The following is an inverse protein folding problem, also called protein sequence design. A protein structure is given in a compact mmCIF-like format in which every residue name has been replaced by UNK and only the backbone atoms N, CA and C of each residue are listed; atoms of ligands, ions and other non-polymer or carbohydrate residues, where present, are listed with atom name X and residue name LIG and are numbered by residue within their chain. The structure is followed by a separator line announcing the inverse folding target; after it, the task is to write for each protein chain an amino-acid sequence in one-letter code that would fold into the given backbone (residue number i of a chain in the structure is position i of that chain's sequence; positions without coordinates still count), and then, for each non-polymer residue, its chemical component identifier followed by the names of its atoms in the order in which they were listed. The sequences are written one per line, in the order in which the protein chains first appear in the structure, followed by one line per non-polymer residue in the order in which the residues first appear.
data_IF_875481747278
#
_entry.id   IF_875481747278
#
_cell.length_a   1.000
_cell.length_b   1.000
_cell.length_c   1.000
_cell.angle_alpha   90.00
_cell.angle_beta   90.00
_cell.angle_gamma   90.00
#
_symmetry.space_group_name_H-M   'P 1'
#
loop_
_entity.id
_entity.type
_entity.pdbx_description
1 polymer ?
#
# COMPACT_ATOMS: atom_id res chain seq x y z
N UNK A 1 -32.65 43.77 -40.42
CA UNK A 1 -31.76 42.97 -40.28
C UNK A 1 -30.83 42.43 -38.95
N UNK A 2 -31.21 41.17 -38.55
CA UNK A 2 -30.56 41.06 -37.15
C UNK A 2 -29.62 40.54 -37.08
N UNK A 3 -28.81 41.37 -36.32
CA UNK A 3 -27.39 40.56 -36.30
C UNK A 3 -27.04 39.86 -35.00
N UNK A 4 -26.93 38.51 -35.24
CA UNK A 4 -26.37 37.44 -34.35
C UNK A 4 -24.85 37.45 -33.98
N UNK A 5 -25.15 37.96 -32.51
CA UNK A 5 -24.18 37.88 -32.07
C UNK A 5 -23.60 36.49 -31.59
N UNK A 6 -22.40 36.00 -32.15
CA UNK A 6 -21.40 34.80 -31.62
C UNK A 6 -20.93 34.93 -30.44
N UNK A 7 -21.04 33.97 -29.64
CA UNK A 7 -19.90 34.14 -28.06
C UNK A 7 -18.67 33.35 -28.41
N UNK A 8 -17.73 34.16 -28.58
CA UNK A 8 -16.51 33.37 -28.44
C UNK A 8 -16.37 33.16 -27.46
N UNK A 9 -16.66 31.89 -27.16
CA UNK A 9 -15.85 31.37 -25.21
C UNK A 9 -15.63 29.62 -25.49
N UNK A 10 -14.78 29.76 -26.30
CA UNK A 10 -14.13 27.98 -25.78
C UNK A 10 -12.45 28.13 -26.79
N UNK A 11 -11.86 29.04 -25.31
CA UNK A 11 -10.44 29.02 -25.43
C UNK A 11 -9.15 29.34 -24.19
N UNK A 12 -10.14 28.87 -23.43
CA UNK A 12 -9.30 28.49 -21.78
C UNK A 12 -9.87 27.44 -20.51
N UNK A 13 -9.17 26.51 -21.24
CA UNK A 13 -9.48 25.04 -19.92
C UNK A 13 -8.55 24.40 -20.38
N UNK A 14 -7.17 24.63 -21.09
CA UNK A 14 -6.01 23.68 -21.17
C UNK A 14 -4.69 24.05 -20.01
N UNK A 15 -4.82 24.97 -19.43
CA UNK A 15 -3.34 25.19 -18.47
C UNK A 15 -4.37 24.60 -17.14
N UNK A 16 -4.47 23.45 -17.07
CA UNK A 16 -4.05 22.75 -15.74
C UNK A 16 -2.77 22.04 -15.62
N UNK A 17 -2.20 22.76 -14.51
CA UNK A 17 -0.94 22.00 -14.30
C UNK A 17 0.14 20.83 -14.98
N UNK A 18 0.84 21.05 -15.64
CA UNK A 18 1.89 20.10 -15.91
C UNK A 18 2.56 19.67 -14.52
N UNK A 19 1.64 19.23 -13.62
CA UNK A 19 2.12 18.49 -12.54
C UNK A 19 2.87 17.14 -12.67
N UNK A 20 4.27 17.03 -13.07
CA UNK A 20 4.72 16.62 -13.13
C UNK A 20 4.48 15.05 -12.07
N UNK A 21 4.22 13.86 -12.50
CA UNK A 21 4.19 13.12 -11.26
C UNK A 21 5.46 13.18 -10.44
N UNK A 22 5.45 13.18 -8.94
CA UNK A 22 6.52 13.02 -8.60
C UNK A 22 7.71 12.23 -8.81
N UNK A 23 8.84 12.59 -9.25
CA UNK A 23 9.40 11.57 -10.27
C UNK A 23 10.37 11.39 -8.12
N UNK A 24 10.30 9.64 -8.76
CA UNK A 24 10.53 8.44 -7.73
C UNK A 24 12.17 8.75 -7.66
N UNK A 25 12.41 8.51 -6.18
CA UNK A 25 14.11 9.06 -5.89
C UNK A 25 14.62 7.50 -6.47
N UNK A 26 16.22 7.76 -6.70
CA UNK A 26 17.08 6.52 -6.85
C UNK A 26 17.26 5.30 -5.58
N UNK A 27 16.85 4.44 -5.64
CA UNK A 27 16.89 3.98 -4.43
C UNK A 27 18.15 3.32 -3.74
N UNK A 28 19.87 3.44 -4.94
CA UNK A 28 20.41 2.79 -5.01
C UNK A 28 21.31 4.61 -3.29
N UNK A 29 20.84 5.94 -4.06
CA UNK A 29 21.13 7.06 -3.36
C UNK A 29 20.34 7.27 -2.16
N UNK A 30 19.15 6.42 -2.02
CA UNK A 30 18.23 6.21 -0.53
C UNK A 30 19.01 6.55 0.69
N UNK A 31 19.23 7.29 2.25
CA UNK A 31 18.94 6.86 2.82
C UNK A 31 18.04 5.74 3.84
N UNK A 32 18.40 4.06 3.72
CA UNK A 32 17.77 3.45 4.00
C UNK A 32 17.12 3.26 5.95
N UNK A 33 16.39 3.71 6.74
CA UNK A 33 16.28 3.30 7.47
C UNK A 33 16.48 1.86 8.52
N UNK A 34 17.22 1.88 9.47
CA UNK A 34 17.84 0.42 9.91
C UNK A 34 16.58 0.12 10.42
N UNK A 35 16.30 -1.11 9.94
CA UNK A 35 15.48 -2.30 10.87
C UNK A 35 15.75 -2.35 12.60
N UNK A 36 14.89 -2.56 13.22
CA UNK A 36 14.54 -3.16 14.53
C UNK A 36 14.67 -4.66 14.37
N UNK A 37 16.15 -5.46 15.14
CA UNK A 37 16.34 -6.81 14.78
C UNK A 37 15.08 -7.70 15.64
N UNK A 38 14.83 -8.58 15.43
CA UNK A 38 13.25 -9.19 15.84
C UNK A 38 11.96 -9.03 15.81
N UNK A 39 11.10 -9.19 16.53
CA UNK A 39 9.64 -8.59 16.32
C UNK A 39 9.22 -7.49 17.27
N UNK A 40 10.11 -6.82 17.77
CA UNK A 40 9.68 -6.40 19.21
C UNK A 40 8.87 -5.07 18.56
N UNK A 41 9.21 -4.44 17.35
CA UNK A 41 8.44 -3.04 16.41
C UNK A 41 6.98 -3.36 16.67
N UNK A 42 6.46 -2.39 15.70
CA UNK A 42 4.83 -2.73 15.53
C UNK A 42 4.43 -3.04 14.29
N UNK A 43 5.37 -2.90 13.19
CA UNK A 43 5.18 -3.97 11.89
C UNK A 43 6.48 -4.75 11.70
N UNK A 44 5.53 -6.01 10.93
CA UNK A 44 6.91 -6.76 10.52
C UNK A 44 7.47 -6.80 9.24
N UNK A 45 8.63 -6.71 9.14
CA UNK A 45 9.24 -6.73 7.90
C UNK A 45 8.98 -7.52 7.13
N UNK A 46 8.71 -7.45 5.43
CA UNK A 46 8.32 -8.53 4.49
C UNK A 46 9.45 -8.81 3.95
N UNK A 47 10.63 -8.75 4.35
CA UNK A 47 11.88 -9.02 4.15
C UNK A 47 12.90 -9.47 5.59
N UNK A 48 13.37 -10.50 5.12
CA UNK A 48 14.46 -11.08 6.31
C UNK A 48 15.65 -10.95 6.27
N UNK A 49 16.53 -10.63 7.32
CA UNK A 49 17.84 -10.17 7.49
C UNK A 49 18.77 -10.62 6.77
N UNK A 50 18.61 -11.83 5.99
CA UNK A 50 19.49 -12.49 4.78
C UNK A 50 19.04 -12.19 3.49
N UNK A 51 17.95 -11.08 3.38
CA UNK A 51 17.59 -10.56 2.29
C UNK A 51 16.34 -11.25 1.44
N UNK A 52 15.82 -12.57 1.97
CA UNK A 52 14.42 -13.22 1.68
C UNK A 52 13.52 -12.29 1.60
N UNK A 53 12.37 -12.91 0.95
CA UNK A 53 10.94 -12.58 1.65
C UNK A 53 10.60 -13.28 2.55
N UNK A 54 9.84 -12.78 3.76
CA UNK A 54 8.90 -13.61 4.85
C UNK A 54 7.77 -14.30 4.42
N UNK A 55 8.00 -15.53 5.25
CA UNK A 55 7.00 -16.34 4.52
C UNK A 55 5.64 -16.27 4.86
N UNK A 56 5.49 -15.25 5.53
CA UNK A 56 3.56 -14.38 5.68
C UNK A 56 3.31 -13.86 4.60
N UNK A 57 4.36 -13.08 3.50
CA UNK A 57 4.21 -12.41 2.61
C UNK A 57 3.81 -13.74 1.19
N UNK A 58 4.65 -14.58 1.24
CA UNK A 58 4.79 -15.21 0.70
C UNK A 58 3.21 -16.18 0.59
N UNK A 59 3.07 -16.10 1.76
CA UNK A 59 1.32 -16.70 1.95
C UNK A 59 0.30 -15.54 1.66
N UNK A 60 0.65 -14.49 2.25
CA UNK A 60 -0.44 -13.32 1.66
C UNK A 60 -0.41 -13.27 0.02
N UNK A 61 0.27 -13.45 -0.70
CA UNK A 61 0.56 -13.69 -2.33
C UNK A 61 -0.24 -14.90 -2.64
N UNK A 62 -0.20 -16.54 -1.81
CA UNK A 62 -1.04 -17.09 -2.34
C UNK A 62 -2.67 -17.14 -1.71
N UNK A 63 -2.67 -16.45 -0.79
CA UNK A 63 -4.29 -16.22 -0.55
C UNK A 63 -4.75 -15.46 -1.24
N UNK A 64 -3.95 -13.85 -2.04
CA UNK A 64 -4.54 -13.14 -2.59
C UNK A 64 -4.78 -13.40 -4.00
N UNK A 65 -3.79 -14.65 -4.93
CA UNK A 65 -3.95 -15.43 -5.73
C UNK A 65 -5.21 -16.73 -5.94
N UNK A 66 -5.64 -16.78 -4.57
CA UNK A 66 -6.93 -17.89 -4.37
C UNK A 66 -7.92 -17.32 -4.21
N UNK A 67 -8.19 -15.70 -3.63
CA UNK A 67 -9.50 -15.06 -3.87
C UNK A 67 -9.37 -14.22 -5.18
N UNK A 68 -8.47 -13.71 -5.78
CA UNK A 68 -8.63 -13.34 -7.24
C UNK A 68 -9.39 -14.37 -8.33
N UNK A 69 -8.61 -15.79 -8.11
CA UNK A 69 -8.87 -16.59 -8.79
C UNK A 69 -10.49 -17.20 -8.67
N UNK A 70 -11.13 -17.60 -7.10
CA UNK A 70 -12.59 -17.46 -6.64
C UNK A 70 -13.10 -16.48 -7.10
N UNK A 71 -13.12 -15.65 -8.13
CA UNK A 71 -13.42 -14.19 -8.70
C UNK A 71 -15.18 -13.76 -8.25
N UNK A 72 -15.93 -14.81 -8.10
CA UNK A 72 -17.31 -14.12 -7.90
C UNK A 72 -17.48 -13.38 -6.29
N UNK A 73 -16.16 -13.49 -5.66
CA UNK A 73 -16.51 -12.97 -4.16
C UNK A 73 -16.12 -11.41 -4.28
N UNK A 74 -15.65 -10.81 -4.90
CA UNK A 74 -15.09 -9.45 -4.95
C UNK A 74 -16.04 -8.26 -5.55
N UNK A 75 -16.99 -9.01 -6.37
CA UNK A 75 -18.51 -8.08 -6.14
C UNK A 75 -19.11 -8.81 -5.75
N UNK A 76 -19.49 -9.52 -5.01
CA UNK A 76 -20.62 -10.07 -3.77
C UNK A 76 -19.93 -8.74 -2.50
N UNK A 77 -18.85 -8.89 -2.13
CA UNK A 77 -18.34 -8.60 -0.98
C UNK A 77 -18.69 -6.66 -1.05
N UNK A 78 -18.31 -6.39 -2.56
CA UNK A 78 -18.34 -5.21 -2.85
C UNK A 78 -19.74 -4.74 -3.27
N UNK A 79 -20.31 -4.97 -3.70
CA UNK A 79 -22.00 -4.83 -3.90
C UNK A 79 -22.76 -5.24 -2.72
N UNK A 80 -22.50 -6.08 -1.70
CA UNK A 80 -23.06 -6.03 -0.01
C UNK A 80 -22.78 -5.24 0.42
N UNK A 81 -21.50 -4.31 0.49
CA UNK A 81 -20.56 -3.38 1.28
C UNK A 81 -21.14 -1.99 0.85
N UNK A 82 -22.26 -2.08 -0.80
CA UNK A 82 -22.91 -0.65 -1.55
C UNK A 82 -24.23 -0.94 -0.55
N UNK A 83 -24.61 -2.10 -0.86
CA UNK A 83 -26.04 -2.28 -0.32
C UNK A 83 -26.82 -2.28 1.73
N UNK A 84 -25.91 -2.64 2.24
CA UNK A 84 -25.95 -2.66 3.62
C UNK A 84 -25.77 -1.92 4.99
N UNK A 85 -25.11 -1.15 4.67
CA UNK A 85 -24.61 -0.18 5.50
C UNK A 85 -24.41 1.65 5.46
N UNK A 86 -25.55 2.69 5.63
CA UNK A 86 -24.70 3.80 5.49
C UNK A 86 -23.09 3.86 6.12
N UNK A 87 -22.68 3.89 5.20
CA UNK A 87 -20.90 4.38 5.74
C UNK A 87 -21.12 5.79 6.18
N UNK A 88 -20.80 5.84 7.52
CA UNK A 88 -21.15 7.27 8.33
C UNK A 88 -19.92 7.92 7.76
N UNK A 89 -20.36 8.67 7.59
CA UNK A 89 -19.39 9.82 6.04
C UNK A 89 -17.63 9.73 6.76
N UNK A 90 -17.02 9.63 5.55
CA UNK A 90 -15.48 10.10 5.87
C UNK A 90 -14.90 8.88 6.79
N UNK A 91 -13.06 9.11 6.79
CA UNK A 91 -12.09 8.42 8.12
C UNK A 91 -12.32 7.53 8.59
N UNK A 92 -13.62 8.22 9.48
CA UNK A 92 -13.73 7.13 10.66
C UNK A 92 -14.76 5.46 9.86
N UNK A 93 -15.26 5.29 8.87
CA UNK A 93 -15.45 4.33 7.79
C UNK A 93 -14.28 3.55 7.14
N UNK A 94 -13.55 4.79 6.61
CA UNK A 94 -12.08 3.74 6.18
C UNK A 94 -11.57 3.30 7.08
N UNK A 95 -11.17 3.79 8.33
CA UNK A 95 -10.15 2.91 9.48
C UNK A 95 -10.68 1.87 10.18
N UNK A 96 -12.21 2.10 10.24
CA UNK A 96 -12.86 0.78 10.52
C UNK A 96 -12.39 -0.50 8.99
N UNK A 97 -12.90 0.19 8.18
CA UNK A 97 -12.62 -1.22 6.99
C UNK A 97 -11.47 -1.56 6.83
N UNK A 98 -10.34 -0.83 6.99
CA UNK A 98 -8.98 -0.96 7.34
C UNK A 98 -8.62 -2.07 8.25
N UNK A 99 -9.24 -1.55 9.84
CA UNK A 99 -8.70 -2.79 10.62
C UNK A 99 -9.78 -4.54 10.40
N UNK A 100 -10.37 -4.33 10.17
CA UNK A 100 -11.51 -5.44 9.69
C UNK A 100 -10.59 -6.13 8.42
N UNK A 101 -10.42 -5.51 7.38
CA UNK A 101 -9.72 -6.20 6.02
C UNK A 101 -8.40 -6.86 6.96
N UNK A 102 -7.59 -5.50 7.68
CA UNK A 102 -6.31 -6.06 8.17
C UNK A 102 -6.96 -7.67 9.30
N UNK A 103 -7.96 -7.69 9.74
CA UNK A 103 -8.05 -8.45 10.82
C UNK A 103 -8.10 -10.22 10.01
N UNK A 104 -8.98 -9.60 8.37
CA UNK A 104 -9.29 -10.81 7.83
C UNK A 104 -7.93 -11.75 6.71
N UNK A 105 -7.17 -10.44 6.71
CA UNK A 105 -6.09 -10.74 5.77
C UNK A 105 -4.95 -11.76 7.18
N UNK A 106 -4.87 -11.23 7.79
CA UNK A 106 -4.03 -11.99 9.36
C UNK A 106 -4.71 -13.35 9.46
N UNK A 107 -5.72 -13.25 9.54
CA UNK A 107 -6.16 -14.80 9.75
C UNK A 107 -5.93 -15.29 8.48
N UNK A 108 -6.23 -15.10 7.36
CA UNK A 108 -6.28 -15.93 6.35
C UNK A 108 -4.46 -15.95 6.36
N UNK A 109 -3.41 -15.64 6.18
CA UNK A 109 -2.18 -15.98 6.76
C UNK A 109 -1.39 -17.07 7.93
N UNK A 110 -2.61 -16.77 8.90
CA UNK A 110 -2.00 -17.71 10.08
C UNK A 110 -2.50 -17.18 11.04
N UNK A 111 -2.48 -15.62 11.48
CA UNK A 111 -2.39 -14.75 12.64
C UNK A 111 -1.58 -14.06 12.91
N UNK A 112 -1.32 -13.39 13.86
CA UNK A 112 -0.50 -12.92 14.51
C UNK A 112 0.58 -13.49 14.95
N UNK A 113 0.39 -14.26 15.24
CA UNK A 113 1.81 -15.44 15.85
C UNK A 113 2.42 -15.75 14.70
N UNK A 114 1.78 -15.94 13.53
CA UNK A 114 2.78 -16.60 12.11
C UNK A 114 3.28 -15.68 11.75
N UNK A 115 3.00 -14.08 12.01
CA UNK A 115 3.31 -12.98 10.85
C UNK A 115 4.95 -12.63 11.97
N UNK A 116 4.67 -13.02 13.39
CA UNK A 116 6.05 -12.83 13.84
C UNK A 116 6.48 -13.63 14.13
N UNK A 117 6.28 -15.30 14.13
CA UNK A 117 7.62 -16.43 13.59
C UNK A 117 7.91 -16.27 12.21
N UNK A 118 7.33 -15.66 11.67
CA UNK A 118 8.20 -15.85 10.07
C UNK A 118 9.20 -14.43 9.84
N UNK A 119 9.35 -13.34 10.75
CA UNK A 119 9.78 -12.40 10.71
C UNK A 119 11.18 -12.32 11.73
N UNK A 120 11.98 -11.70 11.15
CA UNK A 120 13.18 -11.39 12.33
C UNK A 120 13.69 -9.76 12.02
N UNK A 121 12.87 -9.01 10.94
CA UNK A 121 12.88 -7.63 11.49
C UNK A 121 11.31 -6.92 11.72
N UNK A 122 11.67 -5.86 12.49
CA UNK A 122 10.70 -5.06 12.32
C UNK A 122 11.06 -3.37 12.25
N UNK A 123 10.10 -2.86 12.54
CA UNK A 123 9.63 -1.42 12.48
C UNK A 123 8.03 -0.71 13.33
N UNK A 124 8.87 0.33 13.86
CA UNK A 124 8.37 1.08 14.46
C UNK A 124 7.33 2.05 13.86
N UNK A 125 7.27 2.78 12.38
CA UNK A 125 6.71 3.16 11.78
C UNK A 125 6.47 2.63 10.22
N UNK A 126 5.49 2.73 9.55
CA UNK A 126 5.03 2.24 8.24
C UNK A 126 6.12 3.06 7.32
N UNK A 127 6.07 4.27 7.67
CA UNK A 127 6.85 5.11 7.15
C UNK A 127 8.42 4.18 7.13
N UNK A 128 9.02 4.39 7.64
CA UNK A 128 10.43 3.60 8.35
C UNK A 128 10.73 1.98 7.11
N UNK A 129 9.55 1.12 7.18
CA UNK A 129 9.29 0.21 6.54
C UNK A 129 9.39 0.49 5.18
N UNK A 130 8.06 1.46 4.27
CA UNK A 130 8.04 1.71 3.14
C UNK A 130 9.11 2.19 2.71
N UNK A 131 10.33 3.51 3.26
CA UNK A 131 11.44 3.71 2.95
C UNK A 131 12.30 2.13 2.97
N UNK A 132 12.66 1.68 3.61
CA UNK A 132 13.61 0.35 3.78
C UNK A 132 13.60 -0.24 2.77
N UNK A 133 12.06 -1.35 2.69
CA UNK A 133 11.53 -1.72 1.31
C UNK A 133 11.98 -0.95 -0.05
N UNK A 134 11.75 0.21 -0.17
CA UNK A 134 12.11 0.63 -1.11
C UNK A 134 13.25 0.69 -2.13
N UNK A 135 14.22 1.45 -1.01
CA UNK A 135 15.77 1.85 -0.95
C UNK A 135 16.44 0.58 -1.06
N UNK A 136 15.79 -0.64 -0.81
CA UNK A 136 16.88 -2.33 -0.51
C UNK A 136 16.13 -3.09 -1.27
N UNK A 137 14.73 -2.97 -1.72
CA UNK A 137 14.20 -3.74 -2.69
C UNK A 137 13.44 -3.54 -3.86
N UNK A 138 13.49 -2.30 -4.43
CA UNK A 138 12.50 -2.00 -5.31
C UNK A 138 12.66 -2.14 -6.68
N UNK A 139 14.39 -2.53 -7.26
CA UNK A 139 14.64 -2.75 -7.96
C UNK A 139 14.29 -4.35 -8.78
N UNK A 140 13.81 -5.52 -7.92
CA UNK A 140 13.67 -6.15 -8.08
C UNK A 140 12.56 -6.73 -8.54
N UNK A 141 12.01 -7.60 -9.46
CA UNK A 141 11.34 -8.08 -10.38
C UNK A 141 9.79 -8.36 -9.47
N UNK A 142 10.01 -8.71 -8.61
CA UNK A 142 8.99 -9.30 -7.40
C UNK A 142 8.56 -8.10 -6.64
N UNK A 143 9.23 -7.47 -6.71
CA UNK A 143 8.70 -6.45 -5.49
C UNK A 143 7.20 -5.34 -5.94
N UNK A 144 6.77 -5.29 -6.34
CA UNK A 144 5.73 -4.46 -6.64
C UNK A 144 4.33 -5.43 -6.12
N UNK A 145 4.36 -7.17 -6.61
CA UNK A 145 3.84 -8.42 -5.50
C UNK A 145 4.13 -8.54 -4.07
N UNK A 146 5.60 -8.40 -3.55
CA UNK A 146 5.42 -7.51 -1.93
C UNK A 146 4.90 -6.89 -1.40
N UNK A 147 4.56 -5.81 -2.12
CA UNK A 147 4.42 -4.15 -1.52
C UNK A 147 2.98 -4.48 -1.56
N UNK A 148 2.32 -4.90 -2.48
CA UNK A 148 0.81 -5.52 -2.85
C UNK A 148 -0.06 -6.04 -1.60
N UNK A 149 1.37 -7.41 -1.11
CA UNK A 149 1.07 -8.55 -0.30
C UNK A 149 1.44 -7.92 1.26
N UNK A 150 2.16 -7.26 1.74
CA UNK A 150 2.31 -6.32 2.75
C UNK A 150 1.35 -5.31 2.86
N UNK A 151 0.89 -4.60 1.70
CA UNK A 151 -0.29 -3.61 1.97
C UNK A 151 -1.66 -4.44 2.33
N UNK A 152 -1.71 -5.53 1.91
CA UNK A 152 -2.91 -6.95 2.54
C UNK A 152 -2.69 -6.67 4.36
N UNK A 153 -1.78 -7.24 4.73
CA UNK A 153 -1.62 -6.76 6.20
C UNK A 153 -1.84 -5.54 6.61
N UNK A 154 -0.80 -4.57 5.76
CA UNK A 154 -1.03 -3.05 6.73
C UNK A 154 -1.22 -2.23 6.03
N UNK A 155 -2.98 -2.35 5.63
CA UNK A 155 -3.69 -1.42 4.88
C UNK A 155 -3.01 0.19 4.55
N UNK A 156 -2.96 0.36 5.62
CA UNK A 156 -2.62 1.84 6.10
C UNK A 156 -1.31 2.02 5.34
N UNK A 157 -0.40 1.65 5.19
CA UNK A 157 1.08 1.60 4.14
C UNK A 157 0.61 2.65 2.65
N UNK A 158 -0.71 2.15 2.03
CA UNK A 158 -1.05 2.59 1.00
C UNK A 158 -1.11 4.06 1.09
N UNK A 159 -1.44 4.99 2.18
CA UNK A 159 -1.59 6.09 2.36
C UNK A 159 -0.03 6.76 2.54
N UNK A 160 0.87 5.71 3.61
CA UNK A 160 1.79 6.31 3.26
C UNK A 160 3.02 6.24 2.23
N UNK A 161 3.06 5.15 1.99
CA UNK A 161 4.15 4.88 1.27
C UNK A 161 4.82 5.67 0.12
N UNK A 162 4.06 6.20 -0.89
CA UNK A 162 4.98 7.35 -1.61
C UNK A 162 5.10 8.39 -1.11
N UNK A 163 4.66 9.02 -0.41
CA UNK A 163 5.43 10.07 0.55
C UNK A 163 5.97 9.90 1.16
N UNK A 164 6.53 8.88 2.41
CA UNK A 164 7.13 8.11 2.82
C UNK A 164 8.90 8.28 2.04
N UNK A 165 8.69 7.35 0.60
CA UNK A 165 9.51 7.20 -0.32
C UNK A 165 10.01 8.50 -1.03
N UNK A 166 9.26 9.15 -1.19
CA UNK A 166 9.77 10.55 -2.31
C UNK A 166 10.05 12.30 -1.24
N UNK A 167 9.62 11.26 0.15
CA UNK A 167 10.64 12.28 1.36
C UNK A 167 11.62 12.17 1.89
N UNK A 168 12.06 10.88 1.98
CA UNK A 168 13.02 10.08 2.22
C UNK A 168 14.66 11.00 1.70
N UNK A 169 15.23 11.41 2.85
CA UNK A 169 16.88 11.54 2.59
C UNK A 169 17.97 10.95 1.68
N UNK A 170 18.48 11.60 1.10
CA UNK A 170 19.76 10.98 0.40
C UNK A 170 21.03 11.16 1.29
N UNK A 171 21.75 9.84 1.10
CA UNK A 171 22.36 9.68 1.21
C UNK A 171 24.24 10.26 0.41
#
# INVERSE_FOLDING_TARGET
MKKAYLPALVAGALMLCAWGAPKMPDPAKMAAPAPIEGTGGKYMSPFTSDGVTAAWVTKSMQVRASTAIGGMAGNYAGQKAMEQVPFIGGFLGKKAGESMGRSIALKAIGGEEFLKSSSDLSFNSLEDMSRFMYAKYSTAPEYPKILEATESIYPEMKDVYLTAVVSAPVK
#
